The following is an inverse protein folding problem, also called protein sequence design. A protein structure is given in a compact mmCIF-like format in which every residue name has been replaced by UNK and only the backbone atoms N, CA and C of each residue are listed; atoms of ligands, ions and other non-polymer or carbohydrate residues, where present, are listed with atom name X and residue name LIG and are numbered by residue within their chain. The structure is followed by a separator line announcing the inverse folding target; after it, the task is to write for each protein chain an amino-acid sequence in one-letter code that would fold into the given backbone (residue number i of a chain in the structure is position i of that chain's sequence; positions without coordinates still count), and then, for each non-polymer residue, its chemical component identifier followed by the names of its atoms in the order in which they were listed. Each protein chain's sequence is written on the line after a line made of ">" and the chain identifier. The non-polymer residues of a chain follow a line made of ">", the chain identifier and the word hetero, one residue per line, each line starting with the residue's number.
data_IF_955392279000
#
_entry.id   IF_955392279000
#
_cell.length_a   1.000
_cell.length_b   1.000
_cell.length_c   1.000
_cell.angle_alpha   90.00
_cell.angle_beta   90.00
_cell.angle_gamma   90.00
#
_symmetry.space_group_name_H-M   'P 1'
#
loop_
_entity.id
_entity.type
_entity.pdbx_description
1 polymer ?
#
# COMPACT_ATOMS: atom_id res chain seq x y z
N UNK A 1 24.71 14.60 -11.89
CA UNK A 1 23.39 14.10 -11.97
C UNK A 1 23.17 13.75 -10.26
N UNK A 2 22.53 13.91 -9.74
CA UNK A 2 22.47 13.31 -8.06
C UNK A 2 21.94 11.64 -8.84
N UNK A 3 21.99 11.01 -8.25
CA UNK A 3 21.43 9.63 -8.91
C UNK A 3 20.74 8.99 -7.24
N UNK A 4 19.66 8.96 -7.43
CA UNK A 4 19.06 8.25 -6.51
C UNK A 4 18.82 6.48 -6.43
N UNK A 5 18.65 6.05 -7.44
CA UNK A 5 18.62 4.50 -7.53
C UNK A 5 19.18 4.08 -8.77
N UNK A 6 19.31 3.02 -9.12
CA UNK A 6 19.77 1.82 -10.40
C UNK A 6 18.24 1.12 -10.94
N UNK A 7 18.23 0.90 -11.93
CA UNK A 7 17.92 -0.93 -12.09
C UNK A 7 18.45 -2.09 -12.05
N UNK A 8 18.05 -3.00 -11.62
CA UNK A 8 18.35 -4.53 -10.59
C UNK A 8 17.81 -5.07 -12.29
N UNK A 9 18.01 -5.38 -12.91
CA UNK A 9 17.91 -5.76 -14.55
C UNK A 9 16.84 -7.20 -14.01
N UNK A 10 18.03 -8.29 -13.27
CA UNK A 10 18.38 -10.01 -12.81
C UNK A 10 16.71 -9.92 -12.22
N UNK A 11 16.39 -9.03 -11.17
CA UNK A 11 15.11 -8.67 -10.17
C UNK A 11 14.22 -7.93 -10.81
N UNK A 12 14.03 -7.53 -12.03
CA UNK A 12 13.08 -6.89 -12.24
C UNK A 12 12.77 -5.85 -11.37
N UNK A 13 13.70 -4.99 -10.90
CA UNK A 13 13.47 -3.76 -9.80
C UNK A 13 13.79 -2.46 -10.57
N UNK A 14 13.16 -1.60 -9.44
CA UNK A 14 14.15 0.04 -9.64
C UNK A 14 14.68 -0.36 -8.02
N UNK A 15 15.48 -0.12 -8.02
CA UNK A 15 15.89 0.28 -6.53
C UNK A 15 16.87 1.69 -6.24
N UNK A 16 15.89 1.87 -5.20
CA UNK A 16 16.08 3.85 -4.27
C UNK A 16 17.18 3.61 -3.62
N UNK A 17 17.87 4.44 -3.70
CA UNK A 17 18.76 4.46 -2.48
C UNK A 17 19.09 5.41 -1.61
N UNK A 18 18.62 6.50 -2.25
CA UNK A 18 18.39 7.73 -1.00
C UNK A 18 16.81 8.18 -1.43
N UNK A 19 16.19 8.23 0.01
CA UNK A 19 14.72 8.44 -0.13
C UNK A 19 14.55 9.91 -0.59
N UNK A 20 15.65 10.73 -0.51
CA UNK A 20 14.91 12.21 -0.94
C UNK A 20 14.79 12.57 -2.33
N UNK A 21 14.43 11.62 -3.18
CA UNK A 21 13.55 12.35 -4.60
C UNK A 21 13.07 13.17 -4.94
N UNK A 22 13.35 14.02 -5.54
CA UNK A 22 12.22 15.39 -5.98
C UNK A 22 10.71 15.40 -5.76
N UNK A 23 10.68 14.32 -6.02
CA UNK A 23 8.91 14.06 -5.94
C UNK A 23 8.61 12.66 -4.97
N UNK A 24 7.77 11.98 -4.95
CA UNK A 24 7.11 10.73 -4.52
C UNK A 24 7.71 9.67 -5.46
N UNK A 25 8.11 8.97 -5.51
CA UNK A 25 8.24 7.77 -6.51
C UNK A 25 7.51 6.68 -6.60
N UNK A 26 6.42 6.33 -7.49
CA UNK A 26 5.43 5.44 -6.72
C UNK A 26 5.21 3.95 -7.94
N UNK A 27 5.08 3.19 -7.51
CA UNK A 27 5.18 1.91 -8.36
C UNK A 27 3.69 1.54 -7.82
N UNK A 28 3.06 0.46 -9.08
CA UNK A 28 1.56 -0.09 -9.07
C UNK A 28 1.05 -0.66 -8.19
N UNK A 29 0.47 -1.66 -7.54
CA UNK A 29 0.24 -3.29 -7.19
C UNK A 29 -1.12 -3.61 -7.74
N UNK A 30 -1.22 -4.54 -7.52
CA UNK A 30 -2.86 -5.15 -7.61
C UNK A 30 -3.00 -5.69 -9.22
N UNK A 31 -4.14 -5.67 -9.09
CA UNK A 31 -5.09 -6.44 -10.55
C UNK A 31 -6.26 -5.71 -10.69
N UNK A 32 -6.98 -5.52 -11.71
CA UNK A 32 -8.04 -4.95 -11.68
C UNK A 32 -9.32 -4.80 -10.90
N UNK A 33 -9.17 -5.84 -10.34
CA UNK A 33 -10.57 -5.98 -9.26
C UNK A 33 -10.01 -4.97 -8.11
N UNK A 34 -8.81 -5.05 -7.85
CA UNK A 34 -7.79 -4.29 -6.52
C UNK A 34 -7.21 -3.51 -6.68
N UNK A 35 -6.74 -2.20 -6.59
CA UNK A 35 -5.53 -1.62 -7.14
C UNK A 35 -5.12 -0.49 -6.04
N UNK A 36 -3.69 -0.58 -6.26
CA UNK A 36 -3.02 0.23 -4.86
C UNK A 36 -1.78 0.84 -5.79
N UNK A 37 -1.88 2.34 -5.65
CA UNK A 37 -0.09 2.92 -5.42
C UNK A 37 0.61 3.08 -4.18
N UNK A 38 1.61 3.01 -4.25
CA UNK A 38 2.46 2.93 -3.15
C UNK A 38 4.00 3.54 -3.71
N UNK A 39 4.67 4.56 -2.63
CA UNK A 39 5.61 5.49 -2.85
C UNK A 39 6.74 4.65 -2.22
N UNK A 40 8.06 5.24 -2.22
CA UNK A 40 9.00 4.63 -1.28
C UNK A 40 8.80 5.10 -0.08
N UNK A 41 7.97 5.78 0.40
CA UNK A 41 7.72 6.38 1.59
C UNK A 41 6.54 5.93 2.16
N UNK A 42 6.10 4.94 1.50
CA UNK A 42 4.45 4.37 1.52
C UNK A 42 3.47 5.43 1.81
N UNK A 43 3.34 6.95 0.84
CA UNK A 43 2.19 7.30 0.37
C UNK A 43 1.59 6.27 -0.76
N UNK A 44 0.23 7.36 -1.23
CA UNK A 44 -0.55 6.90 -1.70
C UNK A 44 -2.13 6.44 -1.32
N UNK A 45 -2.50 5.28 -2.40
CA UNK A 45 -3.87 5.28 -2.28
C UNK A 45 -3.99 3.69 -2.69
N UNK A 46 -5.12 3.10 -2.29
CA UNK A 46 -6.24 1.86 -2.48
C UNK A 46 -7.58 1.75 -2.80
N UNK A 47 -8.10 1.21 -4.01
CA UNK A 47 -9.09 1.34 -4.31
C UNK A 47 -9.36 -0.95 -4.91
N UNK A 48 -11.05 -0.80 -4.66
CA UNK A 48 -11.71 -1.60 -5.66
C UNK A 48 -12.51 -0.87 -6.91
N UNK A 49 -11.58 -1.91 -7.88
CA UNK A 49 -11.97 -1.41 -9.52
C UNK A 49 -11.53 0.02 -9.83
N UNK A 50 -11.78 1.27 -9.07
CA UNK A 50 -11.98 2.39 -9.47
C UNK A 50 -11.32 3.34 -8.64
N UNK A 51 -10.17 3.96 -8.97
CA UNK A 51 -9.70 4.78 -7.95
C UNK A 51 -10.71 5.89 -7.53
N UNK A 52 -11.50 6.18 -8.43
CA UNK A 52 -12.71 7.78 -8.08
C UNK A 52 -13.49 7.01 -7.23
N UNK A 53 -14.25 5.75 -7.47
CA UNK A 53 -15.49 5.24 -7.44
C UNK A 53 -15.77 4.35 -5.66
N UNK A 54 -14.38 3.56 -5.86
CA UNK A 54 -14.19 2.25 -5.36
C UNK A 54 -13.19 2.55 -4.16
N UNK A 55 -12.65 3.58 -3.54
CA UNK A 55 -11.63 4.29 -2.93
C UNK A 55 -11.82 3.90 -1.64
N UNK A 56 -10.56 3.17 -1.06
CA UNK A 56 -10.35 2.55 0.39
C UNK A 56 -9.60 3.86 1.17
N UNK A 57 -8.46 4.19 0.86
CA UNK A 57 -7.52 5.07 1.44
C UNK A 57 -7.41 6.55 0.47
N UNK A 58 -7.57 7.18 2.07
CA UNK A 58 -7.67 8.65 1.59
C UNK A 58 -6.38 9.06 1.26
N UNK A 59 -6.02 9.92 0.37
CA UNK A 59 -4.97 10.80 -0.11
C UNK A 59 -5.11 11.39 -0.94
N UNK A 60 -4.12 12.76 -1.16
CA UNK A 60 -4.11 13.73 -2.08
C UNK A 60 -2.71 13.82 -2.25
N UNK A 61 -2.34 14.31 -3.30
CA UNK A 61 -1.19 14.76 -4.25
C UNK A 61 -0.47 15.93 -3.08
N UNK A 62 0.53 15.84 -2.42
CA UNK A 62 1.13 16.63 -1.56
C UNK A 62 2.30 16.72 -1.65
N UNK A 63 3.05 17.53 -0.85
CA UNK A 63 4.45 17.75 -0.47
C UNK A 63 5.25 16.77 0.56
N UNK A 64 4.60 16.24 1.28
CA UNK A 64 4.73 15.22 2.29
C UNK A 64 4.76 14.21 2.12
N UNK A 65 3.88 14.05 1.11
CA UNK A 65 3.45 12.39 0.66
C UNK A 65 2.53 11.61 1.52
N UNK A 66 1.60 12.75 2.08
CA UNK A 66 0.71 11.95 3.59
C UNK A 66 -0.74 12.35 2.77
N UNK A 67 -1.25 11.50 3.53
CA UNK A 67 -1.17 10.28 4.72
C UNK A 67 -0.51 8.89 3.71
N UNK A 68 0.08 8.30 4.25
CA UNK A 68 0.35 6.91 4.02
C UNK A 68 -0.18 5.57 4.68
N UNK A 69 0.61 4.04 4.64
CA UNK A 69 0.73 3.42 4.58
C UNK A 69 1.51 3.08 6.02
N UNK A 70 1.58 3.67 7.04
CA UNK A 70 2.84 4.11 7.96
C UNK A 70 2.59 2.81 8.90
N UNK A 71 4.15 2.35 8.83
CA UNK A 71 4.41 1.09 9.88
C UNK A 71 5.48 2.10 10.95
N UNK A 72 5.38 2.42 12.53
CA UNK A 72 6.28 2.92 13.46
C UNK A 72 6.91 1.85 13.91
N UNK A 73 8.15 2.10 14.49
CA UNK A 73 8.88 1.45 15.42
C UNK A 73 9.42 1.91 16.57
N UNK A 74 8.97 1.68 17.42
CA UNK A 74 9.64 2.28 19.32
C UNK A 74 9.87 1.28 19.76
N UNK A 75 11.00 1.61 20.19
CA UNK A 75 12.37 1.04 21.63
C UNK A 75 11.57 1.42 22.74
N UNK A 76 11.02 0.37 23.04
CA UNK A 76 10.22 0.32 24.54
C UNK A 76 11.21 0.71 25.89
N UNK A 77 12.09 0.63 25.80
CA UNK A 77 13.27 0.71 27.00
C UNK A 77 13.68 2.43 26.46
N UNK A 78 14.23 3.21 25.66
CA UNK A 78 14.32 4.24 25.36
C UNK A 78 13.12 5.75 25.09
N UNK A 79 12.19 4.95 23.99
CA UNK A 79 10.79 5.39 24.06
C UNK A 79 11.40 6.40 22.60
N UNK A 80 12.59 6.04 21.88
CA UNK A 80 12.87 6.22 20.60
C UNK A 80 12.13 5.81 19.53
N UNK A 81 11.49 6.62 18.76
CA UNK A 81 10.67 5.93 17.67
C UNK A 81 11.26 6.29 16.63
N UNK A 82 10.99 5.24 15.52
CA UNK A 82 11.20 5.99 13.52
C UNK A 82 9.95 5.14 12.74
N UNK A 83 9.98 5.59 11.53
CA UNK A 83 8.98 5.00 10.62
C UNK A 83 10.05 3.80 9.89
N UNK A 84 9.02 2.75 9.86
CA UNK A 84 9.86 1.63 8.39
C UNK A 84 10.02 1.86 7.16
N UNK A 85 9.46 2.90 6.89
CA UNK A 85 9.58 4.15 5.58
C UNK A 85 10.60 5.27 6.15
N UNK A 86 11.50 6.02 5.18
CA UNK A 86 12.05 7.17 5.98
C UNK A 86 11.70 8.17 6.23
N UNK A 87 10.50 8.72 5.44
CA UNK A 87 8.72 9.53 6.20
C UNK A 87 7.77 8.29 6.92
N UNK A 88 7.07 9.30 7.46
CA UNK A 88 7.11 10.40 7.86
C UNK A 88 8.05 11.08 8.99
N UNK A 89 9.08 10.09 9.82
CA UNK A 89 9.73 10.45 11.22
C UNK A 89 11.17 11.13 10.52
N UNK A 90 11.35 11.06 9.22
CA UNK A 90 12.62 11.42 9.03
C UNK A 90 13.77 11.06 9.65
N UNK A 91 13.92 10.59 10.53
CA UNK A 91 15.75 10.36 11.06
C UNK A 91 16.40 10.36 10.14
N UNK A 92 17.98 11.63 10.72
CA UNK A 92 18.76 11.59 10.17
C UNK A 92 19.70 10.34 9.14
N UNK A 93 19.59 10.43 8.20
CA UNK A 93 20.51 9.58 6.98
C UNK A 93 21.74 9.17 7.68
N UNK A 94 22.61 9.98 8.42
CA UNK A 94 23.45 9.41 9.04
C UNK A 94 23.28 8.02 9.66
N UNK A 95 22.29 8.34 10.62
CA UNK A 95 21.91 7.09 11.41
C UNK A 95 21.09 6.07 11.01
N UNK A 96 20.02 6.38 9.88
CA UNK A 96 18.86 5.97 9.23
C UNK A 96 19.63 5.66 8.28
N UNK A 97 19.51 3.99 7.34
CA UNK A 97 19.63 3.46 6.25
C UNK A 97 18.37 3.06 5.80
N UNK A 98 18.04 3.15 4.61
CA UNK A 98 16.91 2.75 4.14
C UNK A 98 17.34 2.22 2.21
N UNK A 99 16.74 1.49 1.91
CA UNK A 99 16.64 0.94 0.62
C UNK A 99 14.95 0.12 0.44
N UNK A 100 14.94 1.22 -1.30
CA UNK A 100 13.27 0.62 -1.56
C UNK A 100 13.46 0.02 -2.62
N UNK A 101 13.34 -1.12 -2.77
CA UNK A 101 12.85 -1.57 -4.22
C UNK A 101 10.99 -1.78 -4.98
N UNK A 102 11.21 -0.82 -5.71
CA UNK A 102 10.12 -0.98 -6.57
C UNK A 102 9.98 -2.60 -7.56
N UNK A 103 9.12 -3.49 -7.48
CA UNK A 103 9.13 -4.63 -8.40
C UNK A 103 7.96 -4.50 -8.65
N UNK A 104 7.87 -5.48 -10.35
CA UNK A 104 6.52 -5.78 -10.81
C UNK A 104 5.28 -5.93 -9.57
N UNK A 105 4.62 -5.34 -9.70
CA UNK A 105 3.22 -5.72 -8.36
C UNK A 105 3.82 -5.31 -7.11
N UNK A 106 4.79 -5.40 -6.04
CA UNK A 106 5.08 -5.09 -5.02
C UNK A 106 6.45 -4.14 -5.22
N UNK A 107 6.25 -3.80 -3.48
CA UNK A 107 7.43 -2.63 -3.11
C UNK A 107 8.06 -3.34 -2.17
N UNK A 108 9.39 -2.93 -1.42
CA UNK A 108 9.71 -3.68 -0.48
C UNK A 108 10.90 -2.48 0.23
N UNK A 109 10.54 -2.39 1.48
CA UNK A 109 11.76 -1.24 1.78
C UNK A 109 12.37 -1.60 3.36
N UNK A 110 13.21 -1.90 3.06
CA UNK A 110 14.61 -2.66 4.04
C UNK A 110 14.72 -1.00 4.75
N UNK A 111 14.96 -0.95 6.16
CA UNK A 111 15.32 -0.09 6.47
C UNK A 111 16.37 -0.66 8.07
N UNK A 112 16.89 0.69 8.19
CA UNK A 112 17.93 0.11 9.66
C UNK A 112 18.62 1.20 10.50
N UNK A 113 17.88 1.88 11.70
CA UNK A 113 18.35 2.21 12.57
C UNK A 113 18.26 1.62 14.07
N UNK A 114 19.29 2.45 15.01
CA UNK A 114 19.30 2.10 16.31
C UNK A 114 19.46 0.48 16.63
N UNK A 115 20.46 -0.50 15.86
CA UNK A 115 20.18 -1.80 15.79
C UNK A 115 19.03 -2.45 15.69
N UNK A 116 18.18 -1.58 15.08
CA UNK A 116 16.98 -2.36 14.78
C UNK A 116 16.71 -2.54 12.67
N UNK A 117 16.89 -3.91 12.41
CA UNK A 117 16.13 -3.77 10.79
C UNK A 117 15.09 -3.81 10.62
N UNK A 118 14.13 -3.40 9.67
CA UNK A 118 12.83 -3.62 9.30
C UNK A 118 13.27 -4.00 7.86
N UNK A 119 12.27 -4.93 7.44
CA UNK A 119 11.82 -5.52 6.27
C UNK A 119 10.18 -5.03 5.66
N UNK A 120 9.80 -3.97 5.47
CA UNK A 120 8.03 -3.78 4.82
C UNK A 120 7.85 -4.21 3.68
N UNK A 121 7.24 -5.02 2.99
CA UNK A 121 6.78 -5.29 1.68
C UNK A 121 5.33 -5.16 2.07
N UNK A 122 5.01 -4.26 0.93
CA UNK A 122 3.73 -3.69 0.28
C UNK A 122 3.22 -4.87 -1.23
N UNK A 123 2.10 -5.41 -1.22
CA UNK A 123 1.61 -6.02 -2.18
C UNK A 123 0.22 -6.19 -2.23
N UNK A 124 0.01 -6.30 -3.35
CA UNK A 124 -1.98 -7.12 -3.22
C UNK A 124 -1.25 -8.85 -4.14
N UNK A 125 -1.92 -9.79 -2.98
CA UNK A 125 -1.14 -11.44 -3.57
C UNK A 125 -2.33 -11.37 -5.24
N UNK A 126 -1.88 -12.17 -6.02
CA UNK A 126 -2.38 -12.67 -7.55
C UNK A 126 -3.90 -13.10 -7.13
N UNK A 127 -4.94 -12.34 -7.76
CA UNK A 127 -6.64 -12.23 -7.99
C UNK A 127 -6.76 -11.78 -6.58
N UNK A 128 -6.40 -11.69 -6.00
CA UNK A 128 -6.76 -11.11 -4.78
C UNK A 128 -7.15 -9.70 -3.93
N UNK A 129 -8.71 -9.71 -3.80
CA UNK A 129 -8.97 -7.82 -3.39
C UNK A 129 -9.10 -7.69 -2.00
N UNK A 130 -7.47 -7.93 -1.29
CA UNK A 130 -6.84 -7.50 -0.09
C UNK A 130 -5.02 -6.95 -0.26
N UNK A 131 -4.83 -5.76 0.15
CA UNK A 131 -3.25 -5.55 0.60
C UNK A 131 -2.50 -5.87 1.56
N UNK A 132 -1.69 -6.68 1.48
CA UNK A 132 -0.44 -7.06 2.60
C UNK A 132 0.47 -5.79 2.71
N UNK A 133 0.79 -5.58 3.85
CA UNK A 133 2.02 -4.93 4.29
C UNK A 133 2.59 -5.93 4.90
N UNK A 134 3.33 -6.48 4.74
CA UNK A 134 4.22 -7.89 5.96
C UNK A 134 5.09 -6.77 6.19
N UNK A 135 5.83 -7.45 7.48
CA UNK A 135 6.94 -6.47 8.32
C UNK A 135 8.10 -7.58 9.04
N UNK A 136 8.90 -7.80 9.02
CA UNK A 136 9.79 -8.29 9.24
C UNK A 136 10.73 -7.33 10.49
N UNK A 137 11.26 -7.67 11.36
CA UNK A 137 11.67 -7.21 12.42
C UNK A 137 12.44 -7.47 13.26
N UNK A 138 14.10 -7.31 12.82
CA UNK A 138 15.34 -7.77 13.62
C UNK A 138 15.74 -7.51 13.88
N UNK A 139 16.32 -7.85 15.19
CA UNK A 139 17.09 -7.07 16.18
C UNK A 139 19.14 -7.51 15.99
N UNK A 140 19.82 -6.98 15.23
CA UNK A 140 20.69 -6.79 14.75
C UNK A 140 22.17 -6.07 15.63
N UNK A 141 21.53 -6.70 16.62
CA UNK A 141 21.97 -5.57 18.22
C UNK A 141 22.78 -6.88 19.21
N UNK A 142 23.41 -6.54 20.33
CA UNK A 142 23.94 -7.69 21.03
C UNK A 142 22.97 -7.78 22.23
N UNK A 143 22.06 -7.56 22.35
CA UNK A 143 20.75 -7.28 23.62
C UNK A 143 19.39 -7.55 23.11
N UNK A 144 18.65 -8.26 24.33
CA UNK A 144 17.30 -8.00 23.67
C UNK A 144 16.81 -7.02 23.47
N UNK A 145 16.09 -6.94 22.74
CA UNK A 145 15.57 -5.56 22.66
C UNK A 145 13.84 -5.59 22.64
N UNK A 146 12.93 -4.69 23.12
CA UNK A 146 11.51 -4.84 23.27
C UNK A 146 11.14 -3.26 22.14
N UNK A 147 10.31 -4.08 21.04
CA UNK A 147 9.94 -3.52 19.82
C UNK A 147 8.31 -3.27 19.96
N UNK A 148 7.99 -2.00 20.29
CA UNK A 148 6.04 -1.35 19.92
C UNK A 148 6.29 -0.70 18.70
N UNK A 149 5.15 -1.91 17.87
CA UNK A 149 5.26 -1.24 16.23
C UNK A 149 3.77 -1.10 16.07
N UNK A 150 3.87 -0.13 15.10
CA UNK A 150 1.99 0.71 15.28
C UNK A 150 2.33 0.80 14.00
N UNK A 151 0.51 0.41 13.30
CA UNK A 151 0.72 0.67 12.07
C UNK A 151 -0.58 1.55 12.08
N UNK A 152 -0.61 2.53 10.33
CA UNK A 152 -1.80 3.44 10.44
C UNK A 152 -1.92 3.66 8.98
N UNK A 153 -3.22 3.87 8.69
CA UNK A 153 -3.86 4.45 7.62
C UNK A 153 -5.06 5.15 7.89
N UNK A 154 -4.81 6.05 6.82
CA UNK A 154 -6.39 7.15 6.70
C UNK A 154 -7.56 6.11 6.03
N UNK A 155 -8.57 6.17 6.44
CA UNK A 155 -9.87 5.32 5.69
C UNK A 155 -10.66 6.77 5.38
N UNK A 156 -11.35 5.97 4.39
CA UNK A 156 -12.21 7.35 3.31
C UNK A 156 -13.68 7.14 4.05
N UNK A 157 -14.09 8.14 3.98
CA UNK A 157 -15.49 7.98 4.80
C UNK A 157 -16.77 7.60 3.63
N UNK A 158 -16.65 7.72 2.64
CA UNK A 158 -17.31 7.72 1.21
C UNK A 158 -16.01 6.86 -0.06
N UNK A 159 -16.89 5.82 -0.47
CA UNK A 159 -16.19 5.02 -2.01
C UNK A 159 -15.98 5.97 -2.74
N UNK A 160 -16.86 7.14 -3.29
CA UNK A 160 -16.60 7.76 -4.12
C UNK A 160 -15.67 9.38 -3.57
N UNK A 161 -14.61 9.20 -4.06
CA UNK A 161 -13.65 10.02 -3.56
C UNK A 161 -13.62 11.72 -3.86
N UNK A 162 -14.70 11.70 -4.70
CA UNK A 162 -14.60 13.18 -4.85
C UNK A 162 -16.03 13.83 -3.87
N UNK A 163 -16.91 12.91 -3.12
CA UNK A 163 -17.61 12.99 -2.08
C UNK A 163 -17.09 12.88 -1.14
N UNK A 164 -16.19 11.99 -0.64
CA UNK A 164 -15.10 11.95 0.70
C UNK A 164 -14.27 13.22 0.99
N UNK A 165 -14.19 14.06 -0.51
CA UNK A 165 -13.07 15.35 -0.30
C UNK A 165 -13.98 16.47 -0.10
N UNK A 166 -15.33 16.80 -0.84
CA UNK A 166 -16.29 18.38 -0.88
C UNK A 166 -17.00 17.61 0.21
N UNK A 167 -17.39 16.50 0.62
CA UNK A 167 -18.32 16.09 1.82
C UNK A 167 -17.95 15.72 3.39
N UNK A 168 -16.80 16.44 3.87
CA UNK A 168 -15.97 15.76 4.57
C UNK A 168 -16.83 15.44 5.77
N UNK A 169 -17.47 16.67 6.03
CA UNK A 169 -17.79 17.26 7.37
C UNK A 169 -18.88 16.54 7.72
N UNK A 170 -19.63 15.93 6.34
CA UNK A 170 -21.02 15.27 6.48
C UNK A 170 -20.81 13.71 6.80
N UNK A 171 -20.10 13.07 5.90
CA UNK A 171 -19.32 11.75 6.04
C UNK A 171 -18.81 11.53 6.99
N UNK A 172 -18.27 12.33 7.89
CA UNK A 172 -17.78 11.72 9.48
C UNK A 172 -18.75 11.61 10.21
N UNK A 173 -20.20 12.16 10.11
CA UNK A 173 -21.08 11.64 10.89
C UNK A 173 -21.87 10.64 10.53
N UNK A 174 -21.29 9.68 9.53
CA UNK A 174 -22.32 8.34 8.90
C UNK A 174 -20.73 7.18 9.01
N UNK A 175 -19.61 7.54 10.01
CA UNK A 175 -18.82 6.46 9.39
C UNK A 175 -18.49 6.26 11.45
N UNK A 176 -18.98 4.69 11.35
CA UNK A 176 -17.85 4.46 12.98
C UNK A 176 -17.28 3.17 12.22
N UNK A 177 -16.40 2.86 13.88
CA UNK A 177 -15.26 1.79 13.68
C UNK A 177 -15.65 0.87 15.25
N UNK A 178 -15.48 -0.91 14.34
CA UNK A 178 -15.96 -1.63 15.19
C UNK A 178 -14.48 -2.64 15.18
N UNK A 179 -14.06 -3.16 16.82
CA UNK A 179 -12.84 -3.71 16.83
C UNK A 179 -12.97 -5.16 17.19
N UNK A 180 -12.67 -6.10 16.80
CA UNK A 180 -12.75 -7.44 16.65
C UNK A 180 -11.66 -8.12 17.07
N UNK A 181 -10.87 -7.83 17.96
CA UNK A 181 -9.62 -8.79 18.95
C UNK A 181 -8.29 -8.56 17.83
N UNK A 182 -8.26 -8.56 16.82
CA UNK A 182 -7.24 -8.58 15.94
C UNK A 182 -7.51 -7.57 14.53
N UNK A 183 -8.20 -6.97 14.36
CA UNK A 183 -8.92 -5.93 13.67
C UNK A 183 -9.66 -5.11 13.59
N UNK A 184 -9.34 -3.88 12.71
CA UNK A 184 -10.69 -3.06 13.07
C UNK A 184 -11.98 -3.04 11.73
N UNK A 185 -13.01 -2.82 12.18
CA UNK A 185 -14.25 -2.88 10.73
C UNK A 185 -14.88 -0.96 10.97
N UNK A 186 -14.40 -0.34 10.01
CA UNK A 186 -14.50 0.83 9.54
C UNK A 186 -16.28 0.26 8.82
N UNK A 187 -17.09 0.98 9.04
CA UNK A 187 -18.70 0.80 9.04
C UNK A 187 -19.34 2.12 8.35
N UNK A 188 -19.91 2.59 7.01
CA UNK A 188 -20.42 3.68 6.28
C UNK A 188 -21.96 3.45 6.73
N UNK A 189 -22.16 4.10 7.62
CA UNK A 189 -23.79 3.46 7.78
C UNK A 189 -24.81 4.46 7.01
N UNK A 190 -24.90 5.50 6.30
CA UNK A 190 -25.54 5.69 5.83
C UNK A 190 -24.69 5.79 4.15
N UNK A 191 -25.35 5.61 3.56
CA UNK A 191 -25.57 5.45 1.51
C UNK A 191 -25.84 6.14 1.17
N UNK A 192 -24.87 7.30 0.35
CA UNK A 192 -25.27 8.91 -0.16
C UNK A 192 -25.20 8.23 -1.55
N UNK A 193 -23.77 7.30 -2.07
CA UNK A 193 -23.35 6.82 -3.12
C UNK A 193 -24.06 5.54 -3.85
N UNK A 194 -24.28 5.59 -5.59
CA UNK A 194 -24.12 4.23 -6.17
C UNK A 194 -23.13 3.06 -5.88
N UNK A 195 -23.59 2.26 -5.44
CA UNK A 195 -22.63 0.99 -5.55
C UNK A 195 -21.27 0.74 -4.91
N UNK A 196 -22.46 0.40 -3.46
CA UNK A 196 -21.67 -0.71 -2.59
C UNK A 196 -21.66 -2.10 -3.37
N UNK A 197 -20.86 -2.62 -3.90
CA UNK A 197 -20.98 -4.55 -4.70
C UNK A 197 -21.19 -5.26 -3.58
N UNK A 198 -22.77 -5.59 -3.34
CA UNK A 198 -22.99 -6.37 -2.02
C UNK A 198 -22.59 -6.19 -0.63
N UNK A 199 -22.61 -7.20 0.36
CA UNK A 199 -22.69 -6.87 1.30
C UNK A 199 -21.56 -6.18 2.12
N UNK A 200 -20.20 -5.85 1.17
CA UNK A 200 -19.10 -5.78 2.15
C UNK A 200 -18.44 -4.15 1.66
N UNK A 201 -19.53 -3.29 0.52
CA UNK A 201 -19.23 -2.08 -0.07
C UNK A 201 -19.25 -0.78 1.10
N UNK A 202 -19.93 -0.71 2.22
CA UNK A 202 -20.12 -0.05 3.36
C UNK A 202 -18.89 -0.76 4.43
N UNK A 203 -17.91 -1.38 4.10
CA UNK A 203 -17.25 -1.89 5.53
C UNK A 203 -15.51 -1.72 4.82
N UNK A 204 -14.68 -1.28 5.99
CA UNK A 204 -13.29 -1.61 5.27
C UNK A 204 -12.80 -2.40 6.56
N UNK A 205 -11.66 -3.26 6.07
CA UNK A 205 -11.47 -4.17 7.11
C UNK A 205 -9.98 -3.72 6.69
N UNK A 206 -9.08 -3.82 8.42
CA UNK A 206 -7.71 -3.29 8.45
C UNK A 206 -7.81 -4.21 10.02
N UNK A 207 -6.70 -5.11 9.60
CA UNK A 207 -6.61 -6.25 10.80
C UNK A 207 -4.54 -6.38 10.78
N UNK A 208 -4.28 -7.35 12.20
CA UNK A 208 -2.87 -7.71 12.00
C UNK A 208 -3.21 -9.33 12.29
N UNK A 209 -2.22 -9.66 11.39
CA UNK A 209 -2.06 -11.15 11.72
C UNK A 209 -0.78 -11.46 12.06
N UNK A 210 0.25 -12.83 12.78
CA UNK A 210 1.05 -13.37 13.28
C UNK A 210 1.41 -12.50 14.43
N UNK A 211 0.45 -11.79 15.23
CA UNK A 211 1.03 -11.23 16.80
C UNK A 211 -0.18 -11.07 16.73
N UNK A 212 -0.58 -10.54 18.66
CA UNK A 212 -1.59 -10.37 19.16
C UNK A 212 -1.73 -8.42 19.55
N UNK A 213 -2.65 -7.85 19.03
CA UNK A 213 -3.21 -6.61 19.22
C UNK A 213 -3.07 -6.24 21.24
N UNK A 214 -1.87 -5.27 20.79
CA UNK A 214 -1.89 -4.80 22.77
C UNK A 214 -2.50 -3.56 22.87
N UNK A 215 -2.78 -2.57 22.17
CA UNK A 215 -3.83 -1.36 21.76
C UNK A 215 -4.34 -0.91 19.99
N UNK A 216 -5.19 -0.57 20.04
CA UNK A 216 -5.97 0.21 18.98
C UNK A 216 -6.78 1.19 18.49
N UNK A 217 -6.81 1.95 17.67
CA UNK A 217 -7.60 3.19 17.82
C UNK A 217 -8.00 2.97 16.31
N UNK A 218 -9.22 3.21 15.95
CA UNK A 218 -10.27 3.23 14.84
C UNK A 218 -10.46 4.60 14.48
N UNK A 219 -9.46 5.94 15.40
CA UNK A 219 -9.65 7.45 15.54
C UNK A 219 -8.53 7.97 15.23
N UNK A 220 -8.46 9.00 14.43
CA UNK A 220 -7.50 9.68 13.46
C UNK A 220 -6.68 10.59 14.80
N UNK A 221 -7.56 11.45 15.21
CA UNK A 221 -7.29 12.42 16.00
C UNK A 221 -6.76 12.27 17.73
N UNK A 222 -7.11 10.31 17.82
CA UNK A 222 -6.79 9.93 19.16
C UNK A 222 -5.18 9.53 18.95
N UNK A 223 -5.28 8.76 17.41
CA UNK A 223 -3.76 8.62 16.51
C UNK A 223 -2.51 10.12 16.74
N UNK A 224 -3.23 10.79 16.24
CA UNK A 224 -2.07 12.06 15.90
C UNK A 224 -2.15 12.71 16.93
N UNK A 225 -3.33 13.26 17.88
CA UNK A 225 -3.29 14.30 18.59
C UNK A 225 -2.99 15.72 18.51
N UNK A 226 -2.48 16.15 19.29
CA UNK A 226 -1.81 17.43 18.18
C UNK A 226 -0.50 17.44 17.86
N UNK A 227 0.01 16.22 17.57
CA UNK A 227 0.89 16.59 16.66
C UNK A 227 1.00 15.95 15.14
N UNK A 228 2.20 15.95 14.33
CA UNK A 228 1.71 15.30 13.10
C UNK A 228 2.08 13.96 13.06
N UNK A 229 1.85 13.38 11.54
CA UNK A 229 2.60 11.93 11.19
C UNK A 229 3.97 11.79 11.90
N UNK A 230 4.97 13.03 11.61
CA UNK A 230 6.28 12.46 11.92
C UNK A 230 6.47 12.54 13.67
N UNK A 231 5.50 12.92 14.44
CA UNK A 231 5.53 13.12 15.83
C UNK A 231 3.97 12.61 16.52
N UNK A 232 3.28 11.47 16.08
CA UNK A 232 1.85 11.24 16.39
C UNK A 232 1.91 10.79 17.71
N UNK A 233 0.68 11.28 18.48
CA UNK A 233 0.51 10.73 19.91
C UNK A 233 0.13 9.40 20.51
N UNK A 234 -0.02 8.88 19.78
CA UNK A 234 -0.06 7.00 19.87
C UNK A 234 1.07 6.92 20.05
N UNK A 235 2.07 6.93 18.75
CA UNK A 235 3.57 6.59 19.31
C UNK A 235 4.48 6.54 20.34
N UNK A 236 4.44 8.50 20.35
CA UNK A 236 5.01 9.17 21.01
C UNK A 236 4.61 8.12 23.03
N UNK A 237 3.45 8.12 22.70
CA UNK A 237 3.04 7.56 24.41
C UNK A 237 2.98 6.34 24.32
N UNK A 238 3.27 5.25 23.18
CA UNK A 238 3.30 4.36 23.30
C UNK A 238 2.45 3.41 23.48
N UNK A 239 0.99 4.13 23.34
CA UNK A 239 -0.67 3.54 23.60
C UNK A 239 -1.37 4.19 22.39
N UNK A 240 -2.42 3.38 22.06
CA UNK A 240 -3.71 3.86 21.05
C UNK A 240 -4.56 4.06 21.56
N UNK A 241 -4.64 3.81 23.25
CA UNK A 241 -5.81 4.49 24.08
C UNK A 241 -7.27 2.83 23.99
N UNK A 242 -6.94 2.52 22.74
CA UNK A 242 -8.66 1.33 22.73
C UNK A 242 -9.81 1.92 22.15
N UNK A 243 -9.87 3.81 21.38
CA UNK A 243 -10.74 4.10 20.75
C UNK A 243 -11.01 4.08 19.79
N UNK A 244 -12.31 3.78 19.64
CA UNK A 244 -13.22 3.73 18.11
C UNK A 244 -13.67 5.20 17.94
N UNK A 245 -13.75 5.30 16.39
CA UNK A 245 -14.40 6.12 15.56
C UNK A 245 -15.78 6.21 15.83
N UNK A 246 -16.35 7.31 16.07
CA UNK A 246 -18.15 8.00 16.29
C UNK A 246 -17.96 9.71 15.99
N UNK A 247 -18.17 9.75 14.46
CA UNK A 247 -18.42 11.34 14.11
C UNK A 247 -17.72 11.87 14.17
N UNK A 248 -16.23 11.06 13.50
CA UNK A 248 -14.78 11.55 13.37
C UNK A 248 -14.08 11.06 12.21
N UNK A 249 -12.58 11.21 12.08
CA UNK A 249 -11.76 10.71 10.78
C UNK A 249 -11.57 9.57 11.10
N UNK A 250 -11.98 8.54 10.87
CA UNK A 250 -11.38 7.08 10.87
C UNK A 250 -10.39 7.05 10.20
N UNK A 251 -9.82 6.03 11.08
CA UNK A 251 -8.51 5.50 10.71
C UNK A 251 -8.00 3.88 10.83
N UNK A 252 -7.70 3.14 10.81
CA UNK A 252 -6.61 2.03 10.85
C UNK A 252 -5.31 2.48 11.55
N UNK A 253 -5.30 1.82 12.98
CA UNK A 253 -4.13 1.87 13.49
C UNK A 253 -4.24 0.25 14.86
N UNK A 254 -3.36 0.03 14.87
CA UNK A 254 -2.81 -1.41 15.39
C UNK A 254 -1.59 -1.37 16.10
N UNK A 255 -1.74 -1.61 17.06
CA UNK A 255 -0.17 -1.85 18.17
C UNK A 255 0.22 -3.19 18.44
N UNK A 256 1.16 -4.03 18.34
CA UNK A 256 1.71 -5.05 18.86
C UNK A 256 3.46 -4.56 19.35
N UNK A 257 3.56 -5.62 20.25
CA UNK A 257 4.98 -5.73 21.12
C UNK A 257 5.80 -7.09 20.37
N UNK A 258 6.61 -6.51 19.82
CA UNK A 258 7.88 -7.80 19.87
C UNK A 258 9.02 -7.66 20.57
N UNK A 259 9.06 -8.45 21.33
CA UNK A 259 10.73 -9.08 22.16
C UNK A 259 10.91 -9.53 21.41
N UNK A 260 12.65 -9.14 21.01
CA UNK A 260 13.45 -9.85 19.99
C UNK A 260 14.65 -10.46 20.84
N UNK A 261 15.40 -11.46 20.64
CA UNK A 261 16.79 -11.70 21.06
C UNK A 261 17.65 -11.22 20.05
N UNK A 262 19.34 -10.83 20.50
CA UNK A 262 20.27 -10.87 19.29
C UNK A 262 19.70 -11.62 18.54
N UNK A 263 20.12 -11.12 17.23
CA UNK A 263 19.85 -12.09 15.81
C UNK A 263 18.68 -12.27 15.58
N UNK A 264 17.48 -12.68 16.07
CA UNK A 264 16.22 -13.18 16.00
C UNK A 264 15.14 -12.09 15.39
N UNK A 265 14.09 -12.73 14.17
CA UNK A 265 13.58 -12.00 13.01
C UNK A 265 11.90 -12.49 13.71
N UNK A 266 11.06 -11.13 14.12
CA UNK A 266 9.64 -11.63 14.11
C UNK A 266 9.35 -11.25 12.71
N UNK A 267 8.17 -11.55 12.17
CA UNK A 267 8.02 -11.03 11.03
C UNK A 267 5.61 -10.99 11.30
N UNK A 268 5.03 -10.30 10.88
CA UNK A 268 3.73 -9.96 11.22
C UNK A 268 2.98 -9.05 9.56
N UNK A 269 2.00 -9.01 9.84
CA UNK A 269 1.45 -8.52 8.53
C UNK A 269 0.10 -7.97 8.87
N UNK A 270 -0.07 -6.79 8.00
CA UNK A 270 -1.02 -5.99 8.16
C UNK A 270 -1.86 -6.06 6.86
N UNK A 271 -3.24 -6.31 6.92
CA UNK A 271 -4.04 -6.38 6.16
C UNK A 271 -5.29 -5.66 5.81
N UNK A 272 -5.45 -4.76 4.40
CA UNK A 272 -6.64 -4.28 4.01
C UNK A 272 -7.57 -4.69 3.18
N UNK A 273 -8.46 -4.48 3.30
CA UNK A 273 -9.23 -4.60 2.29
C UNK A 273 -11.16 -4.07 2.38
N UNK A 274 -11.84 -4.10 1.09
CA UNK A 274 -13.00 -3.93 1.12
C UNK A 274 -13.94 -5.26 1.97
N UNK A 275 -14.33 -5.76 3.26
CA UNK A 275 -14.40 -6.73 3.72
C UNK A 275 -15.29 -6.86 4.97
N UNK A 276 -16.91 -7.26 5.17
CA UNK A 276 -16.90 -7.77 6.20
C UNK A 276 -16.60 -8.22 7.66
N UNK A 277 -16.99 -8.24 8.73
CA UNK A 277 -16.68 -9.04 9.53
C UNK A 277 -16.33 -10.49 9.45
N UNK A 278 -17.07 -11.47 8.84
CA UNK A 278 -17.26 -13.44 8.75
C UNK A 278 -16.02 -12.84 7.45
N UNK A 279 -15.74 -12.45 6.62
CA UNK A 279 -15.03 -12.17 5.28
C UNK A 279 -13.49 -12.18 5.83
N UNK A 280 -12.98 -10.54 6.74
CA UNK A 280 -11.89 -10.42 7.17
C UNK A 280 -11.72 -11.10 8.14
N UNK A 281 -12.34 -12.39 9.07
CA UNK A 281 -12.43 -13.27 10.03
C UNK A 281 -11.44 -14.41 9.07
N UNK A 282 -11.99 -14.82 7.83
CA UNK A 282 -11.54 -15.82 7.15
C UNK A 282 -10.25 -15.88 5.89
N UNK A 283 -10.23 -14.02 6.07
CA UNK A 283 -8.60 -13.67 5.63
C UNK A 283 -7.51 -13.73 6.92
N UNK A 284 -7.92 -13.09 8.06
CA UNK A 284 -6.98 -13.72 8.82
C UNK A 284 -6.25 -14.69 9.13
N UNK A 285 -7.86 -15.59 9.58
CA UNK A 285 -6.98 -16.81 9.38
C UNK A 285 -6.47 -17.60 8.59
N UNK A 286 -6.14 -17.18 7.68
CA UNK A 286 -5.38 -17.60 6.07
C UNK A 286 -4.03 -17.25 6.05
N UNK A 287 -3.54 -16.47 7.26
CA UNK A 287 -2.65 -15.92 7.51
C UNK A 287 -2.04 -16.32 8.62
N UNK A 288 -2.52 -17.33 9.28
CA UNK A 288 -1.87 -17.90 10.86
C UNK A 288 -0.37 -18.30 10.63
N UNK A 289 0.34 -18.85 9.45
CA UNK A 289 1.86 -18.66 9.63
C UNK A 289 2.05 -17.24 8.90
N UNK A 290 2.32 -16.14 8.84
CA UNK A 290 2.58 -14.99 7.92
C UNK A 290 3.88 -15.25 7.27
N UNK A 291 4.72 -15.77 7.44
CA UNK A 291 6.13 -15.99 6.70
C UNK A 291 5.57 -17.22 5.57
N UNK A 292 5.73 -17.86 5.86
CA UNK A 292 5.30 -19.15 5.01
C UNK A 292 4.61 -18.47 3.53
N UNK A 293 3.48 -17.99 4.18
CA UNK A 293 1.98 -17.63 3.33
C UNK A 293 2.57 -16.19 2.55
N UNK A 294 3.45 -15.50 3.61
CA UNK A 294 3.92 -14.16 2.29
C UNK A 294 4.57 -14.27 1.13
N UNK A 295 6.01 -15.21 1.45
CA UNK A 295 6.96 -15.87 0.64
C UNK A 295 5.99 -16.69 -0.15
N UNK A 296 5.19 -17.40 -0.16
CA UNK A 296 4.48 -18.53 -1.40
C UNK A 296 3.85 -17.11 -2.67
N UNK A 297 3.09 -16.33 -1.69
CA UNK A 297 2.21 -14.88 -2.51
C UNK A 297 3.02 -14.27 -3.80
N UNK A 298 4.57 -13.90 -2.68
CA UNK A 298 5.31 -12.79 -3.34
C UNK A 298 5.61 -13.48 -4.40
N UNK A 299 6.38 -14.95 -4.14
CA UNK A 299 6.54 -15.79 -5.03
C UNK A 299 6.41 -16.01 -6.33
N UNK A 300 4.64 -16.47 -6.26
CA UNK A 300 3.32 -16.53 -7.12
C UNK A 300 3.50 -15.09 -7.92
N UNK A 301 3.47 -14.17 -7.79
CA UNK A 301 3.39 -12.82 -8.48
C UNK A 301 4.37 -12.20 -8.76
N UNK A 302 5.87 -12.90 -8.39
CA UNK A 302 7.12 -12.32 -9.39
C UNK A 302 7.16 -13.65 -10.17
N UNK A 303 6.95 -14.64 -10.23
CA UNK A 303 6.96 -15.80 -11.40
C UNK A 303 5.81 -15.73 -12.26
N UNK A 304 4.41 -15.07 -11.95
CA UNK A 304 3.65 -14.78 -12.92
C UNK A 304 3.80 -13.72 -13.97
N UNK A 305 4.60 -12.19 -12.91
CA UNK A 305 5.30 -11.21 -13.79
C UNK A 305 6.34 -11.18 -14.63
N UNK A 306 6.85 -12.21 -14.03
CA UNK A 306 8.44 -12.48 -14.91
C UNK A 306 7.97 -13.38 -15.92
N UNK A 307 7.35 -14.03 -16.22
CA UNK A 307 6.83 -15.24 -17.06
C UNK A 307 5.76 -14.37 -18.26
N UNK A 308 4.96 -13.42 -17.80
CA UNK A 308 4.03 -12.50 -19.03
C UNK A 308 5.18 -11.28 -19.64
N UNK A 309 6.07 -10.97 -18.76
CA UNK A 309 7.39 -9.78 -19.26
C UNK A 309 8.49 -10.94 -19.94
N UNK A 310 8.09 -12.11 -20.23
CA UNK A 310 9.30 -12.55 -20.64
C UNK A 310 9.32 -13.11 -22.29
N UNK A 311 7.66 -12.20 -22.76
CA UNK A 311 7.62 -12.79 -24.20
C UNK A 311 7.96 -11.54 -25.12
N UNK A 312 8.60 -10.76 -24.72
CA UNK A 312 9.64 -9.76 -25.49
C UNK A 312 10.44 -9.09 -24.29
N UNK A 313 11.93 -9.48 -25.12
CA UNK A 313 12.99 -9.25 -24.48
C UNK A 313 14.34 -8.43 -25.43
N UNK A 314 14.69 -7.90 -25.29
CA UNK A 314 15.99 -7.01 -25.90
C UNK A 314 17.42 -7.07 -25.49
N UNK A 315 18.34 -7.16 -25.89
CA UNK A 315 19.97 -6.62 -25.35
C UNK A 315 20.88 -5.94 -26.44
N UNK A 316 20.57 -5.24 -25.59
CA UNK A 316 21.32 -3.72 -26.57
C UNK A 316 22.50 -3.46 -25.66
N UNK A 317 23.68 -3.25 -25.83
CA UNK A 317 24.96 -2.18 -25.05
C UNK A 317 24.46 -1.41 -23.68
N UNK A 318 23.02 -0.97 -24.05
CA UNK A 318 22.66 0.16 -22.72
C UNK A 318 21.78 -0.76 -21.91
N UNK A 319 22.14 -1.00 -20.92
CA UNK A 319 21.36 -1.79 -19.68
C UNK A 319 19.99 -0.71 -19.05
N UNK A 320 20.12 0.39 -19.55
CA UNK A 320 19.05 0.74 -19.17
C UNK A 320 17.84 1.07 -20.32
N UNK A 321 18.19 0.83 -21.27
CA UNK A 321 17.71 1.01 -21.93
C UNK A 321 16.76 -0.61 -22.25
N UNK A 322 17.74 -1.72 -21.78
CA UNK A 322 17.56 -2.76 -21.84
C UNK A 322 16.14 -3.14 -20.51
N UNK A 323 16.41 -2.49 -19.45
CA UNK A 323 15.44 -2.56 -18.01
C UNK A 323 14.37 -1.97 -18.62
N UNK A 324 14.31 -0.81 -19.06
CA UNK A 324 12.70 -0.11 -20.07
C UNK A 324 12.11 -0.87 -20.51
N UNK A 325 12.51 -1.41 -21.63
CA UNK A 325 12.00 -2.28 -22.50
C UNK A 325 11.67 -3.27 -22.09
N UNK A 326 12.10 -4.15 -21.49
CA UNK A 326 12.02 -5.85 -20.87
C UNK A 326 11.07 -5.84 -19.81
N UNK A 327 11.35 -4.62 -18.83
CA UNK A 327 10.30 -4.45 -17.50
C UNK A 327 8.81 -3.83 -17.64
N UNK A 328 9.74 -2.14 -17.70
CA UNK A 328 8.75 -1.09 -17.26
C UNK A 328 7.96 -0.48 -18.07
N UNK A 329 8.21 -0.45 -19.48
CA UNK A 329 7.28 0.20 -20.43
C UNK A 329 6.09 -0.67 -20.48
N UNK A 330 6.45 -2.43 -20.57
CA UNK A 330 5.02 -3.35 -20.95
C UNK A 330 4.24 -3.24 -19.67
N UNK A 331 4.81 -3.49 -18.30
CA UNK A 331 4.19 -3.06 -17.23
C UNK A 331 3.52 -1.96 -16.95
N UNK A 332 3.76 -0.60 -17.06
CA UNK A 332 3.70 0.71 -16.64
C UNK A 332 2.15 0.56 -18.12
N UNK A 333 2.59 0.07 -19.66
CA UNK A 333 1.34 -0.06 -20.36
C UNK A 333 0.31 -0.37 -19.85
N UNK A 334 0.64 -1.71 -19.30
CA UNK A 334 -0.42 -2.36 -18.72
C UNK A 334 -1.13 -1.85 -17.61
N UNK A 335 -0.81 -1.07 -16.79
CA UNK A 335 -1.07 -0.50 -16.00
C UNK A 335 -2.26 0.35 -15.88
N UNK A 336 -1.83 1.57 -16.64
CA UNK A 336 -2.29 2.46 -17.69
C UNK A 336 -3.30 2.02 -18.45
N UNK A 337 -3.27 0.59 -18.95
CA UNK A 337 -4.69 0.37 -20.00
C UNK A 337 -5.97 -0.52 -18.79
N UNK A 338 -5.28 -1.26 -17.91
CA UNK A 338 -6.23 -1.49 -16.66
C UNK A 338 -7.09 -0.72 -15.73
N UNK A 339 -6.25 0.43 -15.75
CA UNK A 339 -6.96 1.81 -14.49
C UNK A 339 -7.18 2.86 -15.08
N UNK A 340 -6.73 3.41 -16.20
CA UNK A 340 -7.02 4.20 -16.86
C UNK A 340 -5.63 5.42 -16.71
N UNK A 341 -5.51 6.06 -17.30
CA UNK A 341 -4.52 7.14 -16.53
C UNK A 341 -4.96 8.16 -15.02
N UNK A 342 -6.28 8.11 -15.27
CA UNK A 342 -6.88 8.51 -13.84
C UNK A 342 -6.40 7.98 -12.70
N UNK A 343 -6.24 6.49 -12.34
CA UNK A 343 -5.56 6.10 -11.40
C UNK A 343 -4.05 6.35 -11.52
N UNK A 344 -3.78 8.04 -11.53
CA UNK A 344 -2.31 8.27 -11.45
C UNK A 344 -2.00 8.66 -9.62
N UNK A 345 -0.72 8.64 -9.57
CA UNK A 345 -0.55 9.34 -8.19
C UNK A 345 -0.95 10.92 -8.44
N UNK A 346 -0.35 11.22 -9.29
CA UNK A 346 -1.06 12.79 -9.62
C UNK A 346 -2.31 13.03 -9.48
N UNK A 347 -3.14 12.54 -10.12
CA UNK A 347 -4.59 12.48 -10.49
C UNK A 347 -5.72 12.28 -9.26
N UNK A 348 -4.68 11.08 -8.41
CA UNK A 348 -5.16 10.64 -7.54
C UNK A 348 -6.86 9.81 -7.34
N UNK A 349 -6.74 9.34 -9.05
CA UNK A 349 -8.24 8.70 -9.28
C UNK A 349 -9.06 9.61 -8.89
N UNK A 350 -9.15 10.68 -8.96
CA UNK A 350 -10.14 11.69 -9.03
C UNK A 350 -10.87 11.48 -10.38
N UNK A 351 -10.57 11.32 -11.53
CA UNK A 351 -11.55 11.16 -12.90
C UNK A 351 -11.90 10.09 -13.04
N UNK A 352 -12.64 9.51 -13.88
CA UNK A 352 -13.93 8.90 -14.26
C UNK A 352 -13.45 8.23 -15.96
N UNK A 353 -13.28 7.29 -15.79
CA UNK A 353 -13.50 6.94 -17.53
C UNK A 353 -12.10 6.70 -18.08
N UNK A 354 -12.52 5.77 -19.14
CA UNK A 354 -11.28 5.50 -19.68
C UNK A 354 -11.38 6.09 -20.82
N UNK A 355 -10.17 7.05 -21.38
CA UNK A 355 -10.53 7.91 -22.50
C UNK A 355 -10.09 6.85 -23.83
N UNK A 356 -10.85 7.31 -24.82
CA UNK A 356 -10.94 5.99 -26.12
C UNK A 356 -9.60 6.06 -26.95
N UNK A 357 -9.05 7.46 -27.24
CA UNK A 357 -7.61 7.57 -27.67
C UNK A 357 -6.66 6.82 -26.67
N UNK A 358 -6.54 7.60 -25.32
CA UNK A 358 -5.38 6.86 -24.46
C UNK A 358 -5.87 5.45 -24.49
N UNK A 359 -6.66 4.70 -24.26
CA UNK A 359 -6.54 3.28 -23.73
C UNK A 359 -6.16 2.80 -25.29
N UNK A 360 -6.40 3.05 -26.39
CA UNK A 360 -6.16 2.43 -28.12
C UNK A 360 -4.65 2.53 -27.60
N UNK A 361 -4.06 3.71 -27.17
CA UNK A 361 -2.65 4.01 -27.31
C UNK A 361 -1.69 3.30 -26.45
N UNK A 362 -2.59 3.17 -25.09
CA UNK A 362 -1.74 2.26 -24.16
C UNK A 362 -1.72 0.81 -24.39
N UNK A 363 -3.07 0.37 -25.18
CA UNK A 363 -3.07 -1.15 -24.99
C UNK A 363 -1.67 -1.89 -26.24
N UNK A 364 -1.29 -0.83 -27.13
CA UNK A 364 -0.20 -0.97 -27.95
C UNK A 364 1.06 -1.20 -27.82
N UNK A 365 1.17 -1.03 -26.40
CA UNK A 365 2.66 -1.30 -25.86
C UNK A 365 2.38 -2.60 -25.20
N UNK A 366 1.19 -3.28 -24.82
CA UNK A 366 1.20 -4.59 -23.87
C UNK A 366 0.23 -5.64 -25.44
N UNK A 367 0.56 -5.34 -26.58
CA UNK A 367 0.08 -6.53 -27.39
C UNK A 367 1.05 -8.08 -27.17
N UNK A 368 1.99 -8.12 -26.75
CA UNK A 368 2.58 -9.05 -26.30
C UNK A 368 2.17 -9.81 -25.20
N UNK A 369 1.48 -9.05 -23.96
CA UNK A 369 1.02 -9.30 -22.97
C UNK A 369 -0.20 -9.75 -22.94
N UNK A 370 -1.31 -9.15 -23.79
CA UNK A 370 -2.88 -9.70 -23.89
C UNK A 370 -2.75 -9.32 -25.25
N UNK A 371 -2.51 -10.34 -25.86
CA UNK A 371 -3.22 -10.03 -27.49
C UNK A 371 -4.71 -10.39 -27.58
N UNK A 372 -5.50 -10.38 -26.66
CA UNK A 372 -6.94 -10.77 -26.61
C UNK A 372 -8.02 -9.60 -26.93
N UNK A 373 -7.16 -8.71 -25.42
CA UNK A 373 -7.80 -7.48 -25.20
C UNK A 373 -7.42 -6.41 -26.59
N UNK A 374 -6.15 -6.49 -27.34
CA UNK A 374 -6.46 -5.64 -28.61
C UNK A 374 -6.85 -6.45 -29.34
N UNK A 375 -7.39 -7.47 -29.81
CA UNK A 375 -7.75 -7.85 -31.00
C UNK A 375 -9.32 -7.45 -30.35
N UNK A 376 -10.02 -7.76 -29.29
CA UNK A 376 -11.29 -6.97 -29.01
C UNK A 376 -11.67 -5.59 -29.06
N UNK A 377 -10.65 -4.97 -28.71
CA UNK A 377 -10.46 -3.29 -29.09
C UNK A 377 -10.50 -3.03 -30.21
N UNK A 378 -9.74 -3.54 -31.03
CA UNK A 378 -9.62 -3.20 -32.49
C UNK A 378 -11.06 -3.46 -32.96
N UNK A 379 -11.53 -4.40 -32.54
CA UNK A 379 -13.29 -4.85 -33.13
C UNK A 379 -13.94 -4.16 -33.25
N UNK A 380 -14.18 -3.25 -32.18
CA UNK A 380 -14.55 -2.30 -31.13
C UNK A 380 -15.06 -1.05 -32.18
N UNK A 381 -13.08 -0.51 -32.39
CA UNK A 381 -13.04 0.62 -33.65
C UNK A 381 -13.46 0.12 -35.14
N UNK A 382 -13.65 -1.16 -35.47
CA UNK A 382 -14.16 -1.09 -36.95
C UNK A 382 -15.74 -1.07 -37.04
N UNK A 383 -16.09 -1.48 -35.66
CA UNK A 383 -17.96 -1.22 -35.73
C UNK A 383 -18.14 0.20 -35.96
N UNK A 384 -17.03 1.18 -35.70
CA UNK A 384 -17.57 2.21 -35.35
C UNK A 384 -17.15 3.11 -36.35
N UNK A 385 -16.03 2.50 -37.45
CA UNK A 385 -15.89 3.21 -38.58
C UNK A 385 -16.67 2.53 -40.01
N UNK A 386 -17.89 1.91 -39.10
CA UNK A 386 -19.34 1.53 -40.39
C UNK A 386 -20.20 2.01 -40.50
#
# INVERSE_FOLDING_TARGET
>A
LMQFGYFSDAAREYVITDPRTPMPWANYLGSPEYGAIVTQNAGGYSFVKSGAAGRILRYTFNQFDEPGRYVYLRDDETGDYWSATWRPVEKPLEQYKTITRHGTSYTEVESTYSGIESKTLYYVPLGATHEVWRVAVTNKSDKPRTISVFSYCELTTESNYEQDLVNLQYTQFITTTTFHGDHIIEHINQFCGVNADGENGRERFFGLAGSPVKSYTGRRERFLGQGRFSNPKGVVDGDLGNSLNFNGNPCGSLHTVLTLQPGETKTIAFLLAQKGEKAARALLDSYANVADKVDGELKALVDYWHGELSGLTVNTPDANFNSMINTWNAFQCFTTFVWSRAASLIYCGQRNGLGYRDTVQDIQGIIHLDPVSYTHLRAHETLMNL
#
